data_IF_002230665666
#
_entry.id   IF_002230665666
#
_cell.length_a   1.000
_cell.length_b   1.000
_cell.length_c   1.000
_cell.angle_alpha   90.00
_cell.angle_beta   90.00
_cell.angle_gamma   90.00
#
_symmetry.space_group_name_H-M   'P 1'
#
loop_
_entity.id
_entity.type
_entity.pdbx_description
1 polymer ?
#
# COMPACT_ATOMS: atom_id res chain seq x y z
N UNK A 1 -18.22 -21.07 17.89
CA UNK A 1 -17.99 -21.16 16.16
C UNK A 1 -16.79 -21.85 15.50
N UNK A 2 -17.16 -22.62 14.62
CA UNK A 2 -16.35 -23.22 13.86
C UNK A 2 -16.20 -22.71 12.80
N UNK A 3 -14.48 -21.59 12.23
CA UNK A 3 -14.35 -21.28 11.68
C UNK A 3 -13.84 -21.90 10.11
N UNK A 4 -14.01 -21.70 9.19
CA UNK A 4 -13.83 -22.23 7.74
C UNK A 4 -13.23 -21.59 7.32
N UNK A 5 -12.48 -22.16 5.97
CA UNK A 5 -11.57 -21.42 4.94
C UNK A 5 -12.55 -21.38 3.57
N UNK A 6 -12.80 -19.62 3.19
CA UNK A 6 -13.31 -19.36 2.20
C UNK A 6 -12.63 -20.25 0.98
N UNK A 7 -11.82 -21.07 0.78
CA UNK A 7 -11.34 -21.52 -0.26
C UNK A 7 -10.32 -20.89 -1.15
N UNK A 8 -11.01 -20.72 -2.28
CA UNK A 8 -10.26 -19.56 -3.11
C UNK A 8 -10.17 -18.34 -2.89
N UNK A 9 -9.12 -17.31 -2.72
CA UNK A 9 -9.01 -16.27 -2.56
C UNK A 9 -8.37 -15.42 -3.65
N UNK A 10 -8.42 -14.18 -4.34
CA UNK A 10 -8.37 -13.80 -5.04
C UNK A 10 -7.28 -12.34 -4.51
N UNK A 11 -6.19 -12.00 -4.39
CA UNK A 11 -5.24 -11.21 -3.53
C UNK A 11 -4.71 -9.90 -4.79
N UNK A 12 -5.27 -8.66 -4.94
CA UNK A 12 -4.56 -7.59 -5.64
C UNK A 12 -3.70 -6.56 -4.19
N UNK A 13 -2.00 -6.42 -4.92
CA UNK A 13 -1.41 -5.73 -4.00
C UNK A 13 -1.08 -4.55 -5.14
N UNK A 14 -0.50 -3.30 -4.37
CA UNK A 14 -0.14 -1.48 -4.63
C UNK A 14 1.34 -2.07 -5.54
N UNK A 15 2.21 -1.15 -5.26
CA UNK A 15 3.45 -1.36 -6.25
C UNK A 15 4.12 -0.62 -4.74
N UNK A 16 3.37 0.28 -3.85
CA UNK A 16 4.26 1.40 -2.99
C UNK A 16 4.32 0.61 -2.03
N UNK A 17 4.42 -0.82 -1.62
CA UNK A 17 4.89 -1.92 -0.37
C UNK A 17 4.88 -3.07 -0.74
N UNK A 18 5.22 -3.33 -2.39
CA UNK A 18 4.84 -4.71 -2.78
C UNK A 18 5.18 -6.15 -2.01
N UNK A 19 6.57 -5.89 -0.97
CA UNK A 19 6.57 -7.25 -0.26
C UNK A 19 5.62 -7.40 1.03
N UNK A 20 5.60 -5.84 1.71
CA UNK A 20 4.91 -5.98 2.70
C UNK A 20 3.71 -6.43 2.51
N UNK A 21 3.00 -6.02 1.82
CA UNK A 21 1.15 -5.45 1.13
C UNK A 21 1.35 -7.40 0.74
N UNK A 22 1.74 -8.39 0.08
CA UNK A 22 1.99 -9.71 0.22
C UNK A 22 2.19 -10.27 1.22
N UNK A 23 2.76 -9.81 2.32
CA UNK A 23 2.97 -10.71 3.12
C UNK A 23 1.65 -10.63 4.29
N UNK A 24 1.25 -9.35 3.96
CA UNK A 24 -0.32 -9.08 5.40
C UNK A 24 -1.40 -9.77 4.42
N UNK A 25 -1.68 -10.32 3.00
CA UNK A 25 -2.51 -10.85 2.52
C UNK A 25 -1.92 -12.17 2.59
N UNK A 26 -0.98 -12.69 2.11
CA UNK A 26 -0.63 -14.21 1.61
C UNK A 26 -0.91 -15.03 3.20
N UNK A 27 0.03 -14.57 3.94
CA UNK A 27 0.01 -14.93 5.08
C UNK A 27 -1.29 -15.58 5.87
N UNK A 28 -1.88 -14.70 6.73
CA UNK A 28 -3.12 -14.80 6.71
C UNK A 28 -4.11 -15.60 6.23
N UNK A 29 -4.04 -15.47 4.95
CA UNK A 29 -5.13 -16.44 3.86
C UNK A 29 -4.14 -18.13 3.86
N UNK A 30 -3.20 -18.12 3.69
CA UNK A 30 -2.47 -19.28 3.80
C UNK A 30 -2.81 -20.09 5.39
N UNK A 31 -2.14 -19.27 6.25
CA UNK A 31 -2.66 -19.79 7.92
C UNK A 31 -3.66 -20.40 8.31
N UNK A 32 -4.87 -19.95 8.06
CA UNK A 32 -6.35 -20.46 7.69
C UNK A 32 -6.82 -20.92 6.58
N UNK A 33 -6.02 -22.12 6.06
CA UNK A 33 -6.24 -23.02 5.28
C UNK A 33 -6.69 -22.86 3.84
N UNK A 34 -6.98 -21.61 3.01
CA UNK A 34 -7.35 -21.30 1.95
C UNK A 34 -6.37 -20.93 0.58
N UNK A 35 -6.60 -21.36 -0.38
CA UNK A 35 -5.53 -21.10 -1.69
C UNK A 35 -5.52 -19.64 -2.14
N UNK A 36 -4.54 -19.12 -2.65
CA UNK A 36 -4.35 -17.92 -3.17
C UNK A 36 -3.96 -17.90 -4.52
N UNK A 37 -4.83 -16.77 -4.75
CA UNK A 37 -4.28 -16.23 -6.50
C UNK A 37 -4.22 -14.66 -5.75
N UNK A 38 -2.73 -14.39 -6.65
CA UNK A 38 -2.20 -13.22 -5.98
C UNK A 38 -1.58 -12.19 -7.67
N UNK A 39 -2.51 -11.25 -7.47
CA UNK A 39 -2.15 -10.19 -8.51
C UNK A 39 -0.98 -8.88 -8.27
N UNK A 40 0.38 -8.97 -8.13
CA UNK A 40 1.03 -8.00 -8.07
C UNK A 40 0.99 -6.67 -9.09
N UNK A 41 1.32 -5.59 -9.07
CA UNK A 41 1.33 -4.18 -9.46
C UNK A 41 2.48 -4.43 -10.62
N UNK A 42 1.88 -3.68 -11.45
CA UNK A 42 2.91 -3.90 -12.85
C UNK A 42 4.06 -3.32 -13.03
N UNK A 43 4.16 -2.52 -12.10
CA UNK A 43 5.45 -1.81 -11.88
C UNK A 43 6.53 -2.37 -11.02
N UNK A 44 6.14 -3.55 -10.09
CA UNK A 44 6.67 -3.84 -8.86
C UNK A 44 6.31 -5.31 -8.38
N UNK A 45 6.57 -6.49 -9.80
CA UNK A 45 6.25 -7.80 -10.09
C UNK A 45 7.05 -9.12 -9.13
N UNK A 46 8.81 -8.22 -9.12
CA UNK A 46 10.15 -8.98 -8.62
C UNK A 46 10.35 -10.02 -7.34
N UNK A 47 9.90 -9.17 -6.54
CA UNK A 47 9.47 -9.43 -5.19
C UNK A 47 8.06 -10.52 -5.02
N UNK A 48 7.38 -10.25 -5.69
CA UNK A 48 5.66 -11.05 -5.95
C UNK A 48 6.54 -12.97 -6.41
N UNK A 49 7.64 -12.69 -7.36
CA UNK A 49 7.62 -13.84 -8.35
C UNK A 49 8.64 -14.43 -7.78
N UNK A 50 10.04 -13.87 -6.86
CA UNK A 50 10.68 -14.27 -6.17
C UNK A 50 9.90 -15.18 -5.05
N UNK A 51 8.85 -14.65 -4.08
CA UNK A 51 8.24 -15.58 -3.06
C UNK A 51 7.84 -16.71 -3.47
N UNK A 52 7.06 -16.35 -4.82
CA UNK A 52 6.10 -17.69 -5.80
C UNK A 52 7.37 -18.77 -5.91
N UNK A 53 9.21 -18.57 -6.32
CA UNK A 53 10.30 -19.26 -6.34
C UNK A 53 10.34 -20.28 -4.98
N UNK A 54 10.20 -18.71 -3.76
CA UNK A 54 10.59 -19.41 -2.60
C UNK A 54 10.01 -20.52 -2.34
N UNK A 55 7.74 -20.21 -2.64
CA UNK A 55 7.24 -21.21 -1.75
C UNK A 55 7.38 -23.07 -2.96
N UNK A 56 7.75 -22.93 -4.07
CA UNK A 56 8.12 -23.95 -4.42
C UNK A 56 9.19 -24.46 -4.00
N UNK A 57 10.40 -24.00 -3.73
CA UNK A 57 11.54 -24.65 -3.11
C UNK A 57 11.57 -25.05 -1.63
N UNK A 58 10.49 -24.72 -0.61
CA UNK A 58 10.01 -24.80 0.30
C UNK A 58 8.81 -26.14 0.32
N UNK A 59 8.54 -26.31 -0.85
CA UNK A 59 7.70 -27.65 -1.39
C UNK A 59 6.26 -27.10 -1.00
N UNK A 60 5.81 -25.49 -0.89
CA UNK A 60 4.72 -25.40 -0.97
C UNK A 60 3.64 -26.49 -2.35
N UNK A 61 2.80 -27.12 -1.10
CA UNK A 61 2.05 -28.26 -2.44
C UNK A 61 1.29 -27.18 -3.46
N UNK A 62 1.31 -27.58 -4.48
CA UNK A 62 0.71 -27.07 -6.03
C UNK A 62 -0.43 -26.91 -5.72
N UNK A 63 -0.71 -25.36 -6.40
CA UNK A 63 -1.97 -24.85 -6.60
C UNK A 63 -1.75 -24.37 -5.43
N UNK A 64 -1.39 -23.96 -4.13
CA UNK A 64 -1.94 -23.63 -2.66
C UNK A 64 -1.81 -22.00 -2.72
N UNK A 65 -0.67 -21.46 -3.44
CA UNK A 65 -0.53 -20.28 -3.56
C UNK A 65 -0.02 -20.56 -5.43
N UNK A 66 -0.43 -19.33 -6.10
CA UNK A 66 -0.42 -19.15 -7.70
C UNK A 66 -0.51 -17.20 -7.77
N UNK A 67 0.91 -16.98 -8.52
CA UNK A 67 0.99 -15.59 -8.80
C UNK A 67 0.96 -15.47 -10.45
N UNK A 68 -0.05 -14.41 -10.63
CA UNK A 68 -0.27 -13.90 -11.58
C UNK A 68 -0.23 -12.51 -11.88
N UNK A 69 0.82 -12.72 -13.27
CA UNK A 69 1.65 -10.76 -13.88
C UNK A 69 0.08 -10.65 -14.86
N UNK A 70 0.36 -9.33 -14.72
CA UNK A 70 -0.82 -8.62 -16.07
C UNK A 70 -1.44 -6.87 -15.11
N UNK A 71 -1.79 -5.79 -16.35
CA UNK A 71 -2.47 -4.91 -15.83
C UNK A 71 -3.69 -5.15 -15.33
N UNK A 72 -4.62 -4.35 -15.23
CA UNK A 72 -5.73 -3.86 -14.68
C UNK A 72 -7.25 -4.85 -15.37
N UNK A 73 -6.58 -5.35 -16.77
CA UNK A 73 -7.87 -6.09 -17.23
C UNK A 73 -7.11 -7.55 -16.33
N UNK A 74 -6.24 -8.23 -16.10
CA UNK A 74 -5.96 -9.27 -15.74
C UNK A 74 -6.42 -9.06 -13.98
N UNK A 75 -6.61 -8.34 -13.46
CA UNK A 75 -6.94 -7.91 -11.82
C UNK A 75 -8.42 -7.60 -11.87
N UNK A 76 -9.07 -7.03 -13.38
CA UNK A 76 -10.67 -7.15 -13.53
C UNK A 76 -11.24 -8.71 -13.79
N UNK A 77 -10.83 -9.62 -14.42
CA UNK A 77 -10.41 -10.76 -14.54
C UNK A 77 -10.38 -11.67 -13.73
N UNK A 78 -9.37 -11.74 -12.46
CA UNK A 78 -9.58 -12.16 -11.70
C UNK A 78 -10.86 -11.64 -10.41
N UNK A 79 -11.10 -10.46 -10.12
CA UNK A 79 -12.12 -10.16 -9.42
C UNK A 79 -13.60 -10.89 -10.20
N UNK A 80 -14.06 -10.67 -11.22
CA UNK A 80 -15.18 -11.18 -11.48
C UNK A 80 -15.21 -12.85 -11.79
N UNK A 81 -14.07 -13.90 -11.66
CA UNK A 81 -14.22 -15.21 -11.61
C UNK A 81 -15.44 -15.90 -10.84
N UNK A 82 -16.03 -16.77 -11.22
CA UNK A 82 -16.63 -16.83 -10.95
C UNK A 82 -16.42 -18.15 -9.26
N UNK A 83 -15.14 -18.54 -9.35
CA UNK A 83 -14.62 -19.24 -8.20
C UNK A 83 -14.07 -18.78 -6.98
N UNK A 84 -13.59 -17.42 -7.30
CA UNK A 84 -13.15 -16.76 -6.40
C UNK A 84 -14.34 -16.29 -5.10
N UNK A 85 -14.14 -16.77 -4.10
CA UNK A 85 -14.70 -16.66 -2.44
C UNK A 85 -14.59 -15.38 -1.88
N UNK A 86 -13.42 -15.03 -2.14
CA UNK A 86 -12.84 -13.68 -0.93
C UNK A 86 -11.93 -13.04 -1.91
N UNK A 87 -12.24 -11.24 -2.06
CA UNK A 87 -11.16 -10.49 -2.66
C UNK A 87 -10.39 -9.97 -1.63
N UNK A 88 -9.45 -9.99 -1.58
CA UNK A 88 -8.41 -8.74 -0.64
C UNK A 88 -7.72 -7.95 -1.87
N UNK A 89 -8.01 -6.42 -1.72
CA UNK A 89 -7.44 -5.30 -2.85
C UNK A 89 -7.04 -4.59 -1.65
N UNK A 90 -5.70 -3.79 -2.00
CA UNK A 90 -5.09 -2.77 -1.38
C UNK A 90 -4.92 -1.93 -2.80
N UNK A 91 -4.93 -1.06 -2.88
CA UNK A 91 -4.67 0.27 -4.21
C UNK A 91 -5.39 1.50 -4.04
N UNK A 92 -6.13 1.74 -5.25
CA UNK A 92 -6.77 3.39 -5.12
C UNK A 92 -8.17 3.25 -4.89
N UNK A 93 -8.67 4.74 -4.42
CA UNK A 93 -10.00 4.42 -4.31
C UNK A 93 -11.43 3.95 -4.92
N UNK A 94 -10.59 4.19 -6.59
CA UNK A 94 -11.33 4.33 -7.98
C UNK A 94 -11.55 2.65 -7.24
N UNK A 95 -10.36 2.01 -8.03
CA UNK A 95 -10.30 0.58 -8.07
C UNK A 95 -10.84 0.01 -7.11
N UNK A 96 -10.96 0.06 -5.79
CA UNK A 96 -11.60 -0.57 -4.89
C UNK A 96 -13.07 -0.17 -4.73
N UNK A 97 -13.66 1.31 -5.55
CA UNK A 97 -15.26 1.06 -5.46
C UNK A 97 -15.59 0.27 -6.64
N UNK A 98 -14.68 0.14 -7.88
CA UNK A 98 -15.19 -0.51 -9.06
C UNK A 98 -15.14 -2.11 -8.58
N UNK A 99 -14.13 -2.45 -7.63
CA UNK A 99 -14.24 -4.06 -7.41
C UNK A 99 -15.79 -4.20 -6.42
N UNK A 100 -15.58 -3.13 -5.72
CA UNK A 100 -17.52 -2.95 -4.42
C UNK A 100 -18.37 -3.43 -5.61
N UNK A 101 -18.75 -2.31 -6.50
CA UNK A 101 -19.14 -2.40 -7.28
C UNK A 101 -20.09 -4.22 -8.27
N UNK A 102 -18.73 -4.36 -8.87
CA UNK A 102 -18.21 -5.43 -9.46
C UNK A 102 -18.85 -7.22 -8.57
N UNK A 103 -18.68 -6.82 -6.84
CA UNK A 103 -19.18 -7.55 -6.32
C UNK A 103 -20.39 -7.64 -5.31
N UNK A 104 -21.30 -7.18 -5.90
CA UNK A 104 -21.99 -6.01 -5.63
C UNK A 104 -23.41 -7.59 -6.07
N UNK A 105 -24.12 -8.14 -5.24
CA UNK A 105 -25.47 -9.47 -5.58
C UNK A 105 -24.28 -11.06 -5.35
N UNK A 106 -23.29 -11.13 -5.23
CA UNK A 106 -22.46 -12.03 -5.23
C UNK A 106 -22.11 -12.23 -3.55
N UNK A 107 -21.97 -13.40 -3.39
CA UNK A 107 -21.71 -14.31 -2.09
C UNK A 107 -20.44 -14.62 -2.25
N UNK A 108 -19.37 -13.11 -2.37
CA UNK A 108 -18.35 -13.38 -2.51
C UNK A 108 -17.91 -12.27 -0.83
N UNK A 109 -16.81 -13.03 -0.09
CA UNK A 109 -15.83 -11.76 1.13
C UNK A 109 -14.92 -10.47 0.38
N UNK A 110 -15.69 -9.31 0.70
CA UNK A 110 -14.12 -8.58 0.59
C UNK A 110 -13.39 -7.62 1.44
N UNK A 111 -12.30 -7.26 1.03
CA UNK A 111 -11.79 -6.64 2.32
C UNK A 111 -10.72 -5.43 1.31
N UNK A 112 -11.15 -4.20 1.16
CA UNK A 112 -10.62 -3.10 0.82
C UNK A 112 -9.63 -2.46 1.47
N UNK A 113 -8.19 -1.94 1.51
CA UNK A 113 -7.51 -1.19 1.58
C UNK A 113 -6.84 0.15 1.00
N UNK A 114 -7.83 1.41 1.07
CA UNK A 114 -7.45 2.34 0.03
C UNK A 114 -6.60 3.49 0.73
N UNK A 115 -6.80 4.61 -0.28
CA UNK A 115 -5.82 5.52 -0.49
C UNK A 115 -6.82 6.39 0.55
N UNK A 116 -5.89 7.61 1.09
CA UNK A 116 -6.23 8.48 2.33
C UNK A 116 -5.70 10.10 2.19
N UNK A 117 -6.41 10.99 3.21
CA UNK A 117 -5.23 12.08 3.46
C UNK A 117 -5.94 12.37 5.02
N UNK A 118 -4.96 11.83 5.80
CA UNK A 118 -4.68 11.30 6.90
C UNK A 118 -4.33 12.88 7.45
N UNK A 119 -4.47 13.13 8.75
CA UNK A 119 -4.42 14.10 9.51
C UNK A 119 -3.03 14.16 10.09
N UNK A 120 -2.34 15.12 10.26
CA UNK A 120 -0.73 15.23 11.58
C UNK A 120 -1.77 16.48 11.93
N UNK A 121 -1.79 16.33 13.49
CA UNK A 121 -2.16 17.52 14.67
C UNK A 121 -1.06 17.86 15.58
N UNK A 122 -0.99 19.31 15.62
CA UNK A 122 0.07 19.33 16.52
C UNK A 122 -0.67 20.54 17.55
N UNK A 123 -0.41 20.02 18.55
CA UNK A 123 -0.97 21.14 20.00
C UNK A 123 0.28 21.84 20.66
N UNK A 124 -0.05 22.69 20.83
CA UNK A 124 1.22 24.04 21.79
C UNK A 124 2.03 23.51 22.75
N UNK A 125 1.38 22.07 23.66
CA UNK A 125 2.04 21.49 24.73
C UNK A 125 2.77 19.85 24.12
N UNK A 126 2.93 19.84 22.40
CA UNK A 126 3.99 19.26 21.81
C UNK A 126 5.68 19.42 22.07
N UNK A 127 5.72 18.51 22.02
CA UNK A 127 7.41 18.85 21.94
C UNK A 127 8.33 19.08 20.32
N UNK A 128 8.00 20.30 20.45
CA UNK A 128 8.32 20.67 19.01
C UNK A 128 9.16 20.03 18.02
N UNK A 129 10.33 19.90 18.47
CA UNK A 129 11.66 19.20 17.59
C UNK A 129 10.74 17.91 16.95
N UNK A 130 10.58 17.04 17.99
CA UNK A 130 10.38 15.45 18.23
C UNK A 130 8.96 15.62 16.86
N UNK A 131 8.31 16.75 17.20
CA UNK A 131 6.62 16.97 16.37
C UNK A 131 7.29 17.23 14.83
N UNK A 132 8.22 17.78 14.82
CA UNK A 132 8.75 18.44 13.12
C UNK A 132 9.00 17.06 12.75
N UNK A 133 9.71 16.00 13.32
CA UNK A 133 10.80 15.10 12.88
C UNK A 133 9.31 14.26 12.68
N UNK A 134 8.13 13.78 13.47
CA UNK A 134 7.27 13.56 12.97
C UNK A 134 6.35 13.43 12.19
N UNK A 135 6.52 14.58 11.49
CA UNK A 135 6.06 15.43 10.23
C UNK A 135 6.60 14.88 9.58
N UNK A 136 7.61 15.49 9.59
CA UNK A 136 8.87 14.89 8.15
C UNK A 136 8.58 13.53 7.52
N UNK A 137 8.77 12.28 8.97
CA UNK A 137 9.01 11.00 8.85
C UNK A 137 7.46 10.23 8.39
N UNK A 138 6.27 11.27 8.36
CA UNK A 138 4.98 11.01 8.53
C UNK A 138 4.53 10.81 7.11
N UNK A 139 4.81 12.07 6.39
CA UNK A 139 4.77 12.39 5.02
C UNK A 139 5.74 12.18 3.91
N UNK A 140 7.36 12.42 3.94
CA UNK A 140 8.21 11.71 3.07
C UNK A 140 8.64 10.75 3.10
N UNK A 141 8.18 9.49 4.04
CA UNK A 141 8.80 8.41 3.75
C UNK A 141 8.06 7.70 3.20
N UNK A 142 8.44 7.24 2.04
CA UNK A 142 8.67 6.27 0.52
C UNK A 142 8.23 7.65 -0.22
N UNK A 143 8.75 8.50 -0.37
CA UNK A 143 8.06 9.50 -1.59
C UNK A 143 6.65 10.08 -1.13
N UNK A 144 6.08 9.81 0.40
CA UNK A 144 4.89 10.00 0.78
C UNK A 144 3.83 9.35 0.40
N UNK A 145 4.16 7.74 -0.46
CA UNK A 145 3.55 7.28 -1.16
C UNK A 145 3.15 5.96 0.10
N UNK A 146 2.16 6.91 1.00
CA UNK A 146 1.72 5.54 2.11
C UNK A 146 0.66 6.11 2.38
N UNK A 147 -0.03 5.09 2.21
CA UNK A 147 -1.71 5.04 2.47
C UNK A 147 -2.29 6.00 3.79
N UNK A 148 -1.73 6.16 4.75
CA UNK A 148 -1.68 6.58 6.13
C UNK A 148 -0.82 7.80 6.31
N UNK A 149 0.02 8.64 5.34
CA UNK A 149 0.58 9.17 5.34
C UNK A 149 0.06 10.87 6.10
N UNK A 150 0.45 11.51 6.74
CA UNK A 150 -0.12 12.66 7.57
C UNK A 150 -0.06 13.92 6.36
N UNK A 151 -1.13 13.65 5.29
CA UNK A 151 -0.74 14.62 4.05
C UNK A 151 -1.64 16.14 4.61
N UNK A 152 -1.90 16.16 5.63
CA UNK A 152 -2.48 17.49 6.09
C UNK A 152 -1.83 17.59 7.37
N UNK A 153 -1.24 18.76 7.45
CA UNK A 153 -0.97 19.69 8.51
C UNK A 153 -1.64 20.51 9.83
N UNK A 154 -2.30 20.36 11.04
CA UNK A 154 -2.77 21.01 11.37
C UNK A 154 -2.26 21.48 12.79
N UNK A 155 -2.28 22.82 13.23
CA UNK A 155 -1.12 23.01 14.04
C UNK A 155 -1.52 24.42 14.55
N UNK A 156 -1.65 24.43 15.99
CA UNK A 156 -2.45 25.43 16.84
C UNK A 156 -1.57 26.90 16.42
N UNK A 157 -2.85 27.44 16.60
CA UNK A 157 -2.61 28.60 15.98
C UNK A 157 -1.63 29.23 16.63
N UNK A 158 -0.99 29.57 18.08
CA UNK A 158 -0.09 30.34 18.98
C UNK A 158 1.52 29.60 18.85
N UNK A 159 1.03 28.53 17.90
CA UNK A 159 2.68 27.82 17.68
C UNK A 159 3.23 27.70 16.64
N UNK A 160 1.86 28.32 15.37
CA UNK A 160 1.70 27.62 14.09
C UNK A 160 3.28 28.16 13.48
N UNK A 161 3.93 29.56 13.86
CA UNK A 161 5.20 29.92 12.83
C UNK A 161 6.13 29.42 13.61
N UNK A 162 6.38 29.05 14.59
CA UNK A 162 7.57 28.14 15.21
C UNK A 162 7.36 27.38 14.73
N UNK A 163 6.40 26.85 14.54
CA UNK A 163 6.73 25.13 14.22
C UNK A 163 6.76 25.39 12.69
N UNK A 164 6.00 26.04 11.44
CA UNK A 164 6.76 26.32 10.08
C UNK A 164 7.47 26.60 9.73
N UNK A 165 8.52 27.32 10.90
CA UNK A 165 9.63 27.76 10.54
C UNK A 165 10.94 26.51 10.88
N UNK A 166 10.45 25.83 11.56
CA UNK A 166 11.12 24.50 12.44
C UNK A 166 10.53 23.48 11.16
N UNK A 167 9.78 23.09 10.74
CA UNK A 167 9.60 22.30 9.78
C UNK A 167 10.24 22.67 8.10
N UNK A 168 10.34 23.75 7.67
CA UNK A 168 11.12 24.14 6.79
C UNK A 168 12.48 24.38 6.59
N UNK A 169 13.06 24.55 7.80
CA UNK A 169 14.80 24.26 7.65
C UNK A 169 15.00 22.80 7.81
N UNK A 170 14.16 22.13 8.83
CA UNK A 170 13.75 20.43 8.50
C UNK A 170 14.04 20.27 6.97
N UNK A 171 12.92 20.42 6.48
CA UNK A 171 12.77 20.04 4.60
C UNK A 171 13.78 20.43 4.19
N UNK A 172 14.85 21.49 4.11
CA UNK A 172 15.81 21.73 3.21
C UNK A 172 17.27 20.84 3.68
N UNK A 173 16.96 20.03 4.58
CA UNK A 173 18.17 19.05 4.75
C UNK A 173 17.94 17.76 4.06
N UNK A 174 16.66 17.72 3.80
CA UNK A 174 15.96 16.36 3.15
C UNK A 174 17.24 16.40 1.99
N UNK A 175 17.94 14.93 1.25
CA UNK A 175 18.59 14.89 0.24
C UNK A 175 17.61 13.89 -0.96
N UNK A 176 17.41 14.31 -1.85
CA UNK A 176 16.60 13.93 -3.35
C UNK A 176 17.86 13.46 -4.16
N UNK A 177 17.86 12.09 -4.44
CA UNK A 177 18.90 11.33 -5.31
C UNK A 177 18.34 10.11 -5.51
N UNK A 178 19.64 9.43 -5.93
CA UNK A 178 19.75 7.64 -6.15
C UNK A 178 18.66 7.44 -4.97
N UNK A 179 18.17 6.40 -4.90
CA UNK A 179 17.46 5.07 -3.78
C UNK A 179 18.51 4.55 -3.73
N UNK A 180 19.82 3.92 -4.44
CA UNK A 180 20.62 3.01 -4.31
C UNK A 180 21.93 3.58 -3.08
N UNK A 181 22.45 5.25 -2.82
CA UNK A 181 22.95 5.74 -2.23
C UNK A 181 22.43 6.05 -0.56
N UNK A 182 23.16 5.41 -0.17
CA UNK A 182 23.14 5.50 1.66
C UNK A 182 22.68 6.92 2.42
N UNK A 183 23.62 8.17 1.40
CA UNK A 183 22.94 9.37 1.86
C UNK A 183 21.58 9.77 1.37
N UNK A 184 20.75 9.55 0.54
CA UNK A 184 19.63 9.90 0.24
C UNK A 184 18.50 9.49 0.76
N UNK A 185 17.67 10.43 1.43
CA UNK A 185 16.63 10.52 1.91
C UNK A 185 15.34 10.48 1.12
N UNK A 186 14.89 10.70 -0.13
CA UNK A 186 14.17 10.65 -0.66
C UNK A 186 14.94 9.90 -2.30
N UNK A 187 14.18 8.96 -3.09
CA UNK A 187 14.43 8.68 -4.16
C UNK A 187 13.30 8.76 -5.69
N UNK A 188 12.97 8.43 -6.13
CA UNK A 188 12.65 8.80 -7.30
C UNK A 188 10.61 8.55 -7.26
N UNK A 189 10.16 9.11 -7.52
CA UNK A 189 8.63 8.84 -7.93
C UNK A 189 8.46 7.21 -8.88
N UNK A 190 7.67 6.73 -8.32
CA UNK A 190 7.40 5.61 -8.44
C UNK A 190 7.25 5.87 -10.32
N UNK A 191 6.42 6.14 -10.77
CA UNK A 191 5.92 6.69 -12.38
C UNK A 191 5.78 7.66 -13.11
N UNK A 192 5.88 7.94 -14.39
CA UNK A 192 5.27 9.74 -14.70
C UNK A 192 3.94 9.56 -13.84
N UNK A 193 2.95 8.54 -14.29
CA UNK A 193 1.49 9.32 -14.12
C UNK A 193 1.27 9.66 -12.67
N UNK A 194 2.03 8.99 -11.77
CA UNK A 194 2.38 9.44 -10.12
C UNK A 194 2.75 11.09 -9.99
N UNK A 195 3.66 11.32 -10.54
CA UNK A 195 4.05 12.42 -10.87
C UNK A 195 3.42 13.76 -11.13
N UNK A 196 2.72 12.89 -12.39
CA UNK A 196 1.83 13.76 -13.15
C UNK A 196 0.33 14.52 -12.29
N UNK A 197 0.02 13.25 -11.90
CA UNK A 197 -1.17 13.32 -10.33
C UNK A 197 -1.16 14.06 -9.00
N UNK A 198 0.76 14.20 -8.66
CA UNK A 198 1.24 15.06 -7.41
C UNK A 198 1.19 16.39 -8.07
N UNK A 199 2.17 16.58 -9.46
CA UNK A 199 2.16 17.84 -9.95
C UNK A 199 0.66 18.99 -10.17
N UNK A 200 -0.37 18.09 -10.28
CA UNK A 200 -1.91 18.29 -10.39
C UNK A 200 -2.47 19.16 -9.08
N UNK A 201 -2.06 18.52 -7.81
CA UNK A 201 -2.50 18.89 -6.80
C UNK A 201 -2.02 20.70 -5.94
#
# INVERSE_FOLDING_TARGET
>A
GISKPYGVVGQIIPWNFPLLMLSWKVAPALATGNTVVLKPAETTPLTALLFAELCDEVGLPKGVFNLITGDGTTGSELVNHKDIKKIAFTGSTSVGKYIQKSLAGRDVGLTLELGGKAANIVYNDAALDEAVEGVVNGIFFNQGHVCCAGSRLLVQEDIHDVFINKLEKRMQTLRVGNPLDKNTDIGAINSKDQLDKITDL
#
